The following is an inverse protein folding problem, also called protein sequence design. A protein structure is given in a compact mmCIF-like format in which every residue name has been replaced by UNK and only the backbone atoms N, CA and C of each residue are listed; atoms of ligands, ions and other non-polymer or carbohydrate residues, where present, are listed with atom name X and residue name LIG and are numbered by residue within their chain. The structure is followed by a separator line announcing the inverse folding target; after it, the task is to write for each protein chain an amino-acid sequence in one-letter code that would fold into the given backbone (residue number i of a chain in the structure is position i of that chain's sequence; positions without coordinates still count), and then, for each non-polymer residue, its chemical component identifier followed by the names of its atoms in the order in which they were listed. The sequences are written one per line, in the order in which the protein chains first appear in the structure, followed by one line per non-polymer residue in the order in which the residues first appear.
data_IF_438164243456
#
_entry.id   IF_438164243456
#
_cell.length_a   1.000
_cell.length_b   1.000
_cell.length_c   1.000
_cell.angle_alpha   90.00
_cell.angle_beta   90.00
_cell.angle_gamma   90.00
#
_symmetry.space_group_name_H-M   'P 1'
#
loop_
_entity.id
_entity.type
_entity.pdbx_description
1 polymer ?
#
# COMPACT_ATOMS: atom_id res chain seq x y z
N UNK A 1 24.11 -15.12 -25.51
CA UNK A 1 23.64 -13.98 -23.93
C UNK A 1 22.09 -14.11 -24.48
N UNK A 2 21.52 -15.28 -23.58
CA UNK A 2 20.26 -14.64 -23.67
C UNK A 2 19.73 -13.23 -22.96
N UNK A 3 19.01 -12.83 -23.84
CA UNK A 3 18.11 -11.45 -23.16
C UNK A 3 17.57 -11.47 -22.14
N UNK A 4 17.45 -10.23 -21.26
CA UNK A 4 16.87 -10.24 -20.41
C UNK A 4 15.22 -9.95 -20.54
N UNK A 5 13.96 -10.68 -20.30
CA UNK A 5 12.79 -10.28 -20.63
C UNK A 5 12.50 -9.77 -19.55
N UNK A 6 12.61 -8.18 -19.31
CA UNK A 6 11.81 -7.63 -18.79
C UNK A 6 10.25 -7.99 -18.41
N UNK A 7 9.73 -8.51 -17.98
CA UNK A 7 8.15 -9.18 -18.13
C UNK A 7 7.99 -8.57 -16.58
N UNK A 8 7.28 -7.56 -16.48
CA UNK A 8 7.09 -7.49 -15.11
C UNK A 8 6.53 -5.73 -15.07
N UNK A 9 5.10 -5.29 -14.97
CA UNK A 9 4.38 -4.20 -14.59
C UNK A 9 4.40 -4.15 -13.34
N UNK A 10 5.65 -3.04 -12.86
CA UNK A 10 6.10 -2.88 -11.35
C UNK A 10 4.70 -2.02 -11.01
N UNK A 11 4.54 -1.88 -9.67
CA UNK A 11 3.54 -0.67 -9.29
C UNK A 11 3.22 0.65 -9.46
N UNK A 12 4.44 1.24 -10.45
CA UNK A 12 3.93 2.32 -11.33
C UNK A 12 3.71 2.41 -12.34
N UNK A 13 3.58 0.70 -13.29
CA UNK A 13 2.34 0.30 -14.26
C UNK A 13 1.29 -0.13 -14.22
N UNK A 14 1.40 -0.49 -13.34
CA UNK A 14 -0.60 -0.41 -12.32
C UNK A 14 -0.91 0.94 -12.16
N UNK A 15 -0.23 2.17 -11.36
CA UNK A 15 -0.32 3.43 -11.63
C UNK A 15 -0.60 3.77 -12.73
N UNK A 16 -0.11 3.58 -13.71
CA UNK A 16 -0.24 4.10 -15.14
C UNK A 16 -1.64 3.33 -16.06
N UNK A 17 -1.60 2.27 -15.98
CA UNK A 17 -2.98 1.61 -16.30
C UNK A 17 -4.05 2.62 -15.60
N UNK A 18 -3.99 2.18 -13.99
CA UNK A 18 -5.11 2.90 -13.67
C UNK A 18 -5.22 4.74 -13.79
N UNK A 19 -4.11 4.90 -13.54
CA UNK A 19 -3.74 6.90 -15.03
C UNK A 19 -4.46 7.09 -15.89
N UNK A 20 -4.34 6.32 -17.06
CA UNK A 20 -4.69 5.84 -17.91
C UNK A 20 -6.12 5.43 -18.48
N UNK A 21 -6.60 4.71 -17.72
CA UNK A 21 -8.35 4.21 -17.52
C UNK A 21 -9.04 5.96 -16.89
N UNK A 22 -8.00 6.53 -16.34
CA UNK A 22 -8.85 8.07 -16.05
C UNK A 22 -8.61 9.36 -16.30
N UNK A 23 -7.77 9.13 -17.61
CA UNK A 23 -8.08 10.24 -18.60
C UNK A 23 -8.56 10.56 -19.88
N UNK A 24 -9.14 10.95 -20.29
CA UNK A 24 -10.04 11.52 -21.17
C UNK A 24 -11.24 10.38 -21.85
N UNK A 25 -12.50 10.79 -21.18
CA UNK A 25 -13.48 10.88 -22.21
C UNK A 25 -13.36 12.10 -22.53
N UNK A 26 -13.70 11.96 -23.79
CA UNK A 26 -13.61 13.75 -24.23
C UNK A 26 -15.20 15.37 -23.91
N UNK A 27 -16.12 14.65 -23.05
CA UNK A 27 -17.07 15.15 -22.50
C UNK A 27 -16.79 15.54 -20.95
N UNK A 28 -16.06 15.12 -19.98
CA UNK A 28 -15.94 15.68 -18.92
C UNK A 28 -16.94 14.82 -17.48
N UNK A 29 -17.56 13.53 -18.35
CA UNK A 29 -17.94 13.05 -17.31
C UNK A 29 -17.17 12.06 -16.28
N UNK A 30 -17.50 12.38 -14.92
CA UNK A 30 -17.17 11.23 -13.78
C UNK A 30 -16.99 9.93 -14.41
N UNK A 31 -16.21 9.19 -14.61
CA UNK A 31 -16.39 7.59 -14.87
C UNK A 31 -15.82 7.02 -13.31
N UNK A 32 -16.75 7.27 -12.74
CA UNK A 32 -16.94 5.91 -11.32
C UNK A 32 -18.34 5.50 -11.73
N UNK A 33 -18.99 5.54 -12.99
CA UNK A 33 -20.65 4.92 -13.44
C UNK A 33 -19.97 3.92 -14.57
N UNK A 34 -19.06 3.40 -15.24
CA UNK A 34 -18.69 1.79 -15.32
C UNK A 34 -19.41 0.83 -14.53
N UNK A 35 -20.24 0.04 -14.69
CA UNK A 35 -20.24 -1.51 -13.80
C UNK A 35 -19.30 -2.73 -14.28
N UNK A 36 -18.49 -1.92 -14.92
CA UNK A 36 -16.79 -3.10 -15.52
C UNK A 36 -15.63 -3.19 -14.36
N UNK A 37 -15.50 -1.74 -13.82
CA UNK A 37 -14.60 -1.48 -13.00
C UNK A 37 -14.71 -1.89 -11.57
N UNK A 38 -16.13 -1.58 -11.16
CA UNK A 38 -16.28 -1.88 -9.65
C UNK A 38 -17.04 -3.51 -9.59
N UNK A 39 -17.14 -4.31 -10.71
CA UNK A 39 -17.20 -5.58 -10.90
C UNK A 39 -16.22 -6.64 -10.59
N UNK A 40 -15.04 -6.39 -11.04
CA UNK A 40 -13.38 -6.62 -10.90
C UNK A 40 -12.48 -6.25 -10.24
N UNK A 41 -12.62 -5.35 -9.26
CA UNK A 41 -12.21 -4.10 -8.21
C UNK A 41 -12.69 -3.91 -7.21
N UNK A 42 -13.81 -5.21 -7.08
CA UNK A 42 -14.83 -4.74 -6.36
C UNK A 42 -14.08 -5.17 -5.11
N UNK A 43 -13.73 -4.54 -3.50
CA UNK A 43 -13.34 -4.72 -2.31
C UNK A 43 -13.92 -5.96 -1.57
N UNK A 44 -12.51 -7.28 -1.45
CA UNK A 44 -13.47 -8.64 -0.68
C UNK A 44 -14.14 -8.08 0.48
N UNK A 45 -15.45 -8.58 0.25
CA UNK A 45 -16.13 -9.18 1.63
C UNK A 45 -16.10 -9.82 2.60
N UNK A 46 -15.81 -9.35 3.90
CA UNK A 46 -15.31 -10.17 4.95
C UNK A 46 -15.70 -11.48 4.67
N UNK A 47 -16.59 -12.43 4.11
CA UNK A 47 -16.61 -13.76 3.65
C UNK A 47 -16.04 -14.53 2.64
N UNK A 48 -15.38 -13.50 1.74
CA UNK A 48 -14.68 -14.08 0.79
C UNK A 48 -12.99 -13.93 1.68
N UNK A 49 -12.75 -12.39 2.48
CA UNK A 49 -11.61 -12.58 3.39
C UNK A 49 -11.27 -14.13 4.27
N UNK A 50 -13.08 -14.28 4.82
CA UNK A 50 -12.75 -15.60 5.68
C UNK A 50 -12.57 -17.01 4.75
N UNK A 51 -12.39 -16.64 3.76
CA UNK A 51 -12.09 -17.74 2.59
C UNK A 51 -11.02 -18.40 1.69
N UNK A 52 -9.90 -17.00 1.92
CA UNK A 52 -8.63 -16.88 1.56
C UNK A 52 -7.55 -18.06 2.43
N UNK A 53 -6.92 -18.37 1.82
CA UNK A 53 -5.87 -19.51 2.48
C UNK A 53 -4.54 -18.86 3.17
N UNK A 54 -4.02 -18.82 4.12
CA UNK A 54 -3.33 -18.27 5.26
C UNK A 54 -3.75 -17.23 5.69
N UNK A 55 -3.19 -16.61 7.24
CA UNK A 55 -3.36 -15.47 8.24
C UNK A 55 -3.03 -14.30 7.40
N UNK A 56 -3.72 -13.32 8.14
CA UNK A 56 -3.84 -12.21 7.56
C UNK A 56 -1.91 -11.49 7.68
N UNK A 57 -1.56 -10.38 7.26
CA UNK A 57 -0.81 -9.94 7.09
C UNK A 57 -0.44 -8.25 7.82
N UNK A 58 0.89 -8.02 7.93
CA UNK A 58 1.11 -6.27 7.70
C UNK A 58 1.75 -6.20 6.32
N UNK A 59 2.45 -5.52 5.92
CA UNK A 59 3.03 -5.09 5.02
C UNK A 59 3.93 -4.10 4.99
N UNK A 60 5.04 -3.99 5.10
CA UNK A 60 5.86 -3.00 5.00
C UNK A 60 6.59 -3.08 3.51
N UNK A 61 6.23 -1.89 2.83
CA UNK A 61 6.59 -1.32 1.83
C UNK A 61 7.82 -0.90 1.52
N UNK A 62 9.03 -1.24 1.18
CA UNK A 62 10.61 -0.75 0.94
C UNK A 62 10.84 -0.65 -0.26
N UNK A 63 11.49 0.78 -0.74
CA UNK A 63 12.07 1.02 -1.88
C UNK A 63 13.57 1.27 -1.73
N UNK A 64 14.07 0.58 -1.79
CA UNK A 64 15.84 0.48 -1.66
C UNK A 64 16.14 0.91 -2.96
N UNK A 65 17.18 2.10 -3.05
CA UNK A 65 17.58 2.19 -4.05
C UNK A 65 17.28 3.14 -5.37
N UNK A 66 16.30 3.43 -4.61
CA UNK A 66 15.24 5.08 -5.35
C UNK A 66 15.14 6.51 -4.38
N UNK A 67 14.51 7.01 -5.44
CA UNK A 67 14.75 9.23 -5.10
C UNK A 67 13.64 8.99 -3.73
N UNK A 68 12.74 7.75 -2.99
CA UNK A 68 11.73 7.63 -2.03
C UNK A 68 11.62 6.63 -0.84
N UNK A 69 12.93 6.54 -0.28
CA UNK A 69 13.92 5.75 0.89
C UNK A 69 12.90 6.66 1.52
N UNK A 70 13.43 5.73 3.39
CA UNK A 70 13.37 6.51 4.82
C UNK A 70 14.32 6.23 5.18
N UNK A 71 14.87 7.41 5.79
CA UNK A 71 16.46 7.42 6.25
C UNK A 71 16.51 5.96 6.86
N UNK A 72 15.61 5.79 8.09
CA UNK A 72 15.46 5.01 9.37
C UNK A 72 14.50 3.40 9.01
N UNK A 73 14.34 2.89 7.56
CA UNK A 73 14.16 2.05 7.13
C UNK A 73 13.77 0.57 7.81
N UNK A 74 15.61 0.30 8.40
CA UNK A 74 15.59 -0.57 9.30
C UNK A 74 14.77 -0.59 10.45
N UNK A 75 15.02 0.55 11.12
CA UNK A 75 14.72 0.84 12.42
C UNK A 75 13.49 0.78 12.54
N UNK A 76 12.65 0.94 11.69
CA UNK A 76 11.16 0.81 11.43
C UNK A 76 10.81 -0.58 11.52
N UNK A 77 11.61 -1.48 10.44
CA UNK A 77 11.23 -2.80 9.98
C UNK A 77 11.48 -3.55 11.12
N UNK A 78 12.76 -3.58 12.20
CA UNK A 78 13.03 -3.98 13.59
C UNK A 78 11.92 -3.92 14.32
N UNK A 79 11.40 -2.57 14.37
CA UNK A 79 10.27 -2.55 15.57
C UNK A 79 8.86 -3.66 15.13
N UNK A 80 8.62 -3.12 13.98
CA UNK A 80 7.56 -3.90 13.33
C UNK A 80 7.57 -5.18 13.24
N UNK A 81 8.90 -5.70 12.96
CA UNK A 81 8.93 -7.11 13.51
C UNK A 81 9.11 -8.02 14.82
N UNK A 82 9.20 -6.71 16.11
CA UNK A 82 9.48 -6.85 17.07
C UNK A 82 7.83 -7.10 17.56
N UNK A 83 6.60 -6.26 16.75
CA UNK A 83 5.54 -6.25 17.32
C UNK A 83 4.54 -7.13 16.16
N UNK A 84 5.04 -7.80 14.84
CA UNK A 84 4.28 -8.28 13.96
C UNK A 84 4.83 -9.77 14.47
N UNK A 85 6.06 -10.15 14.69
CA UNK A 85 6.72 -11.09 14.05
C UNK A 85 6.68 -12.13 12.85
N UNK A 86 5.44 -13.34 12.28
CA UNK A 86 6.05 -13.79 11.41
C UNK A 86 5.29 -13.02 10.23
N UNK A 87 3.80 -12.54 10.71
CA UNK A 87 2.99 -11.80 10.19
C UNK A 87 3.42 -10.62 9.27
N UNK A 88 4.80 -10.22 9.42
CA UNK A 88 5.41 -8.93 8.96
C UNK A 88 5.97 -9.09 7.82
N UNK A 89 5.30 -8.71 6.31
CA UNK A 89 5.95 -9.29 5.34
C UNK A 89 7.02 -7.79 5.26
N UNK A 90 7.95 -7.88 4.04
CA UNK A 90 8.96 -6.72 3.67
C UNK A 90 8.42 -6.95 2.10
N UNK A 91 7.79 -6.35 1.49
CA UNK A 91 7.86 -5.91 0.24
C UNK A 91 8.85 -4.55 -0.41
N UNK A 92 10.11 -5.45 -1.03
CA UNK A 92 10.73 -4.59 -0.92
C UNK A 92 11.30 -4.57 -2.78
N UNK A 93 10.70 -5.73 -3.13
CA UNK A 93 11.07 -6.15 -5.01
C UNK A 93 9.77 -6.22 -5.92
N UNK A 94 10.00 -5.88 -7.06
CA UNK A 94 8.69 -6.01 -8.00
C UNK A 94 8.33 -7.80 -8.09
N UNK A 95 7.53 -7.91 -7.74
CA UNK A 95 6.79 -9.49 -7.67
C UNK A 95 5.38 -9.20 -8.70
N UNK A 96 5.49 -10.45 -9.66
CA UNK A 96 4.36 -10.47 -10.56
C UNK A 96 3.40 -10.04 -9.87
N UNK A 97 1.82 -9.53 -10.77
CA UNK A 97 1.23 -8.55 -10.35
C UNK A 97 -0.07 -9.54 -9.48
N UNK A 98 0.01 -11.20 -10.06
CA UNK A 98 -1.06 -12.13 -9.32
C UNK A 98 -0.46 -11.92 -7.83
N UNK A 99 1.05 -12.46 -8.06
CA UNK A 99 1.41 -12.90 -6.46
C UNK A 99 1.32 -11.43 -5.76
N UNK A 100 1.71 -10.05 -6.21
CA UNK A 100 1.07 -8.89 -5.52
C UNK A 100 0.08 -8.94 -4.87
N UNK A 101 -1.10 -9.19 -5.89
CA UNK A 101 -2.53 -9.41 -5.44
C UNK A 101 -2.44 -10.66 -4.40
N UNK A 102 -2.17 -11.52 -4.23
CA UNK A 102 -2.18 -12.72 -3.68
C UNK A 102 -1.76 -12.19 -2.19
N UNK A 103 -0.62 -11.81 -2.02
CA UNK A 103 -0.07 -11.03 -0.47
C UNK A 103 -0.63 -10.00 -0.32
N UNK A 104 -1.37 -8.94 -1.02
CA UNK A 104 -2.23 -7.27 -1.03
C UNK A 104 -3.43 -7.76 0.11
N UNK A 105 -3.99 -9.03 -0.48
CA UNK A 105 -5.10 -9.64 -0.27
C UNK A 105 -5.30 -9.87 1.03
N UNK A 106 -4.33 -10.09 1.42
CA UNK A 106 -4.35 -11.03 3.21
C UNK A 106 -3.53 -9.52 3.81
N UNK A 107 -3.30 -8.39 3.69
CA UNK A 107 -2.75 -7.35 4.01
C UNK A 107 -3.72 -6.59 5.18
N UNK A 108 -3.96 -6.51 6.41
CA UNK A 108 -4.95 -5.69 7.43
C UNK A 108 -4.15 -4.54 7.52
N UNK A 109 -2.82 -4.62 7.55
CA UNK A 109 -2.21 -3.00 7.12
C UNK A 109 -0.94 -3.07 6.12
N UNK A 110 -1.07 -2.00 5.81
CA UNK A 110 0.60 -1.62 4.78
C UNK A 110 1.04 -0.35 5.22
N UNK A 111 2.13 -0.25 5.83
CA UNK A 111 2.39 0.51 5.77
C UNK A 111 4.07 1.34 4.56
N UNK A 112 3.97 2.30 3.96
CA UNK A 112 4.39 2.89 2.98
C UNK A 112 4.90 4.31 3.19
N UNK A 113 5.98 4.49 2.56
CA UNK A 113 6.69 5.62 1.71
C UNK A 113 5.57 6.08 0.65
N UNK A 114 5.01 7.21 0.66
CA UNK A 114 4.65 7.53 -0.71
C UNK A 114 5.45 7.21 -1.83
N UNK A 115 4.15 6.80 -2.98
CA UNK A 115 4.99 5.99 -3.98
C UNK A 115 4.11 4.61 -4.96
N UNK A 116 4.54 4.64 -5.97
CA UNK A 116 3.53 3.49 -6.42
C UNK A 116 3.44 2.06 -6.10
N UNK A 117 3.96 2.18 -4.75
CA UNK A 117 3.90 0.69 -4.03
C UNK A 117 2.49 1.30 -3.16
N UNK A 118 1.63 2.01 -3.03
CA UNK A 118 0.45 2.01 -2.35
C UNK A 118 -0.45 1.42 -3.68
N UNK A 119 0.07 1.46 -4.86
CA UNK A 119 -1.15 1.30 -6.08
C UNK A 119 -1.84 -0.12 -5.28
N UNK A 120 -1.02 -0.70 -5.26
CA UNK A 120 -1.68 -2.05 -4.73
C UNK A 120 -2.64 -2.01 -3.46
N UNK A 121 -3.22 -0.88 -3.23
CA UNK A 121 -4.78 -0.44 -2.24
C UNK A 121 -5.59 -1.17 -3.00
N UNK A 122 -5.61 -1.16 -4.55
CA UNK A 122 -6.89 -1.90 -4.81
C UNK A 122 -7.58 -3.62 -4.78
N UNK A 123 -5.96 -3.88 -4.13
CA UNK A 123 -6.21 -5.41 -3.89
C UNK A 123 -6.62 -5.80 -2.51
N UNK A 124 -6.60 -4.71 -1.74
CA UNK A 124 -6.48 -4.69 0.06
C UNK A 124 -8.17 -4.87 0.52
N UNK A 125 -8.30 -6.19 1.86
CA UNK A 125 -9.58 -6.06 1.87
C UNK A 125 -10.36 -4.97 2.50
N UNK A 126 -11.35 -5.18 2.12
CA UNK A 126 -12.49 -4.00 3.31
C UNK A 126 -12.12 -3.73 4.82
N UNK A 127 -12.25 -2.54 5.02
CA UNK A 127 -11.47 -2.33 6.41
C UNK A 127 -10.17 -2.35 6.84
N UNK A 128 -9.43 -2.90 5.51
CA UNK A 128 -7.96 -2.90 6.08
C UNK A 128 -7.29 -1.36 6.23
N UNK A 129 -6.35 -1.33 6.71
CA UNK A 129 -5.43 0.06 7.21
C UNK A 129 -4.55 0.60 5.86
N UNK A 130 -4.30 1.39 5.92
CA UNK A 130 -2.67 1.91 5.12
C UNK A 130 -2.34 3.11 5.58
N UNK A 131 -1.18 3.20 6.20
CA UNK A 131 -0.25 4.11 6.63
C UNK A 131 0.18 4.47 5.80
N UNK A 132 0.44 5.74 4.86
CA UNK A 132 1.27 6.34 4.25
C UNK A 132 2.10 7.15 4.78
N UNK A 133 3.22 6.99 4.28
CA UNK A 133 4.69 8.28 5.03
C UNK A 133 4.74 8.92 4.00
N UNK A 134 4.85 10.05 4.45
CA UNK A 134 5.35 11.07 3.09
C UNK A 134 5.56 12.90 3.16
N UNK A 135 6.40 13.43 2.33
CA UNK A 135 6.86 14.61 2.84
C UNK A 135 5.75 15.62 2.98
N UNK A 136 6.15 16.73 3.89
CA UNK A 136 4.85 17.73 4.45
C UNK A 136 4.76 18.81 2.72
N UNK A 137 5.67 18.75 2.21
CA UNK A 137 5.43 19.42 0.96
C UNK A 137 4.95 18.56 -0.02
N UNK A 138 4.44 17.75 -0.03
CA UNK A 138 3.75 16.72 -0.84
C UNK A 138 2.04 16.53 -1.02
N UNK A 139 1.29 17.24 -2.06
CA UNK A 139 0.36 17.46 -1.49
C UNK A 139 -0.62 16.27 -2.57
N UNK A 140 -0.05 15.70 -2.81
CA UNK A 140 -1.40 14.64 -3.83
C UNK A 140 -1.87 13.59 -3.47
N UNK A 141 -3.20 13.98 -3.18
CA UNK A 141 -3.93 12.94 -2.31
C UNK A 141 -4.33 11.59 -3.29
N UNK A 142 -3.82 11.36 -4.07
CA UNK A 142 -4.12 10.55 -4.96
C UNK A 142 -4.26 9.13 -4.42
N UNK A 143 -3.76 8.61 -3.15
CA UNK A 143 -4.01 7.19 -2.37
C UNK A 143 -5.23 7.51 -1.08
N UNK A 144 -5.30 8.64 -1.25
CA UNK A 144 -6.29 8.91 0.32
C UNK A 144 -7.71 8.47 -0.71
N UNK A 145 -7.58 8.89 -1.88
CA UNK A 145 -8.61 8.66 -2.59
C UNK A 145 -9.04 7.01 -3.17
N UNK A 146 -8.23 6.87 -3.58
CA UNK A 146 -7.80 4.99 -3.59
C UNK A 146 -7.96 4.47 -2.38
N UNK A 147 -8.01 4.55 -1.08
CA UNK A 147 -7.98 4.22 -0.10
C UNK A 147 -9.61 4.02 0.27
N UNK A 148 -10.72 5.16 0.42
CA UNK A 148 -11.84 5.62 0.17
C UNK A 148 -12.62 5.10 -1.12
N UNK A 149 -12.09 5.26 -2.27
CA UNK A 149 -13.23 3.81 -3.27
C UNK A 149 -13.47 2.83 -3.08
N UNK A 150 -11.77 2.07 -2.37
CA UNK A 150 -11.67 0.78 -2.02
C UNK A 150 -11.89 0.60 -0.47
N UNK A 151 -12.94 1.32 0.06
CA UNK A 151 -13.50 1.48 1.67
C UNK A 151 -12.25 0.89 2.82
N UNK A 152 -10.62 1.07 2.23
CA UNK A 152 -9.93 1.26 3.45
C UNK A 152 -9.64 2.44 4.16
N UNK A 153 -9.47 2.39 5.44
CA UNK A 153 -8.92 3.18 6.60
C UNK A 153 -7.46 4.00 5.77
N UNK A 154 -7.24 4.90 5.66
CA UNK A 154 -6.35 5.70 5.61
C UNK A 154 -5.79 6.30 6.60
N UNK A 155 -4.75 6.51 6.54
CA UNK A 155 -4.17 7.82 7.87
C UNK A 155 -2.43 8.26 7.43
N UNK A 156 -2.27 9.23 7.63
CA UNK A 156 -1.09 9.73 6.88
C UNK A 156 0.09 10.44 7.89
N UNK A 157 1.20 9.95 8.03
CA UNK A 157 2.08 10.40 8.62
C UNK A 157 3.05 11.44 7.97
N UNK A 158 3.16 12.66 8.24
CA UNK A 158 3.80 13.96 7.69
C UNK A 158 5.48 14.03 8.14
N UNK A 159 6.47 13.14 7.30
CA UNK A 159 7.99 13.50 7.64
C UNK A 159 8.39 14.52 7.29
N UNK A 160 9.78 14.74 7.61
CA UNK A 160 10.42 15.75 6.99
C UNK A 160 11.37 15.12 5.65
N UNK A 161 11.54 15.87 4.76
CA UNK A 161 12.21 15.67 3.48
C UNK A 161 11.57 16.80 2.06
N UNK A 162 11.81 16.04 1.02
CA UNK A 162 11.68 16.66 -0.26
C UNK A 162 10.51 15.55 -1.11
N UNK A 163 9.81 16.26 -2.12
CA UNK A 163 8.76 15.19 -2.87
C UNK A 163 9.85 14.13 -3.92
N UNK A 164 10.82 14.69 -3.78
CA UNK A 164 12.40 13.71 -4.22
C UNK A 164 13.47 13.63 -3.81
N UNK A 165 14.24 12.80 -2.68
CA UNK A 165 14.88 12.79 -1.64
C UNK A 165 14.16 11.63 -0.98
N UNK A 166 15.49 11.37 0.05
CA UNK A 166 15.31 11.00 1.20
C UNK A 166 14.21 11.73 2.21
N UNK A 167 12.92 10.54 2.81
CA UNK A 167 12.18 11.03 3.57
C UNK A 167 12.58 10.31 4.92
N UNK A 168 12.79 11.86 6.05
CA UNK A 168 13.25 11.54 7.56
C UNK A 168 11.73 11.59 8.05
N UNK A 169 11.69 10.29 9.25
CA UNK A 169 10.23 9.97 9.85
C UNK A 169 10.85 9.67 10.72
N UNK A 170 9.98 9.51 12.22
CA UNK A 170 10.86 9.27 13.22
C UNK A 170 9.69 7.74 13.34
N UNK A 171 10.73 6.96 13.63
CA UNK A 171 10.59 5.29 13.92
C UNK A 171 9.18 5.36 14.86
N UNK A 172 9.84 6.33 16.48
CA UNK A 172 8.77 5.51 16.98
C UNK A 172 7.60 6.58 16.84
N UNK A 173 7.12 7.46 15.78
CA UNK A 173 5.98 8.22 15.74
C UNK A 173 5.13 7.25 14.68
N UNK A 174 5.87 6.41 14.08
CA UNK A 174 5.55 5.19 12.91
C UNK A 174 5.12 4.27 13.65
N UNK A 175 5.45 3.70 14.90
CA UNK A 175 5.03 3.10 15.50
C UNK A 175 4.09 3.24 16.56
N UNK A 176 4.48 4.09 16.91
CA UNK A 176 2.70 4.43 17.45
C UNK A 176 1.08 4.18 16.90
N UNK A 177 1.69 5.32 15.58
CA UNK A 177 0.47 5.15 15.00
C UNK A 177 0.20 3.53 14.25
N UNK A 178 0.53 2.85 14.38
CA UNK A 178 0.66 1.64 14.17
C UNK A 178 0.45 1.02 14.37
N UNK A 179 0.95 0.86 15.88
CA UNK A 179 -0.10 -0.03 17.27
C UNK A 179 -1.24 1.02 17.58
N UNK A 180 -1.37 1.97 17.35
CA UNK A 180 -2.99 2.69 17.50
C UNK A 180 -3.53 2.09 16.66
N UNK A 181 -3.54 2.18 15.48
CA UNK A 181 -4.53 1.21 13.86
C UNK A 181 -4.75 0.04 14.72
N UNK A 182 -3.76 -0.42 15.49
CA UNK A 182 -3.97 -1.91 15.53
C UNK A 182 -4.32 -2.75 16.62
N UNK A 183 -4.62 -1.81 17.40
CA UNK A 183 -5.41 -1.94 18.62
C UNK A 183 -6.64 -2.08 18.70
N UNK A 184 -6.96 -3.06 19.57
CA UNK A 184 -8.50 -3.88 19.28
C UNK A 184 -8.50 -4.96 17.96
N UNK A 185 -7.61 -5.24 16.85
CA UNK A 185 -7.70 -6.36 16.55
C UNK A 185 -7.95 -7.62 17.13
N UNK A 186 -9.13 -8.66 17.19
CA UNK A 186 -9.28 -9.57 17.61
C UNK A 186 -8.20 -10.62 17.88
N UNK A 187 -6.83 -10.41 17.03
CA UNK A 187 -5.75 -11.34 17.40
C UNK A 187 -4.00 -10.44 17.67
N UNK A 188 -4.56 -9.44 18.22
CA UNK A 188 -3.17 -8.93 18.40
C UNK A 188 -2.29 -9.73 19.57
N UNK A 189 -1.03 -9.06 19.12
CA UNK A 189 -0.03 -9.97 19.37
C UNK A 189 -0.36 -9.54 21.00
N UNK A 190 -0.92 -10.32 22.23
CA UNK A 190 -0.01 -10.13 23.71
C UNK A 190 0.70 -9.51 24.35
#
# INVERSE_FOLDING_TARGET
MPSRQYCGVPARGLWYSLRRQHLLHPRGIPIFHSNWTQRKLAPLTDAEMARLPGDWVVVLVRRPGTERVMDQEGEVEESMRGVFGERLVVYGQSLPILQARDLFRRARLVVAVHGAGLSHIVFMPTNASVLEVRPRDYHNTCYHHLAEACNVNYYLLMGEGKKKGTLKADPREIMQLVVAISKGWKDWPA
#
